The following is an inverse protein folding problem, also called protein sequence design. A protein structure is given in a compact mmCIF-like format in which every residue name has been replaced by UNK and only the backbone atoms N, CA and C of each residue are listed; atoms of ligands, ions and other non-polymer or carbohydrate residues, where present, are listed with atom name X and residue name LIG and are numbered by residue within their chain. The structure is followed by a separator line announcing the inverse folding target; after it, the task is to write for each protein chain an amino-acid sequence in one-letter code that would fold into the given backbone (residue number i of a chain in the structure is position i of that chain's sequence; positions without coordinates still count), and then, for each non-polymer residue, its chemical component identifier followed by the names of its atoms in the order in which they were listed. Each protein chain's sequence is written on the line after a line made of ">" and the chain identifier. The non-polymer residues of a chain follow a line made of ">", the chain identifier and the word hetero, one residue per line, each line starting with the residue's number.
data_IF_852196995075
#
_entry.id   IF_852196995075
#
_cell.length_a   1.000
_cell.length_b   1.000
_cell.length_c   1.000
_cell.angle_alpha   90.00
_cell.angle_beta   90.00
_cell.angle_gamma   90.00
#
_symmetry.space_group_name_H-M   'P 1'
#
loop_
_entity.id
_entity.type
_entity.pdbx_description
1 polymer ?
#
# COMPACT_ATOMS: atom_id res chain seq x y z
N UNK A 1 -8.39 -24.43 30.24
CA UNK A 1 -7.56 -23.68 29.94
C UNK A 1 -8.00 -22.40 30.14
N UNK A 2 -7.92 -21.59 31.07
CA UNK A 2 -8.20 -20.17 31.18
C UNK A 2 -7.07 -19.26 30.28
N UNK A 3 -7.43 -19.12 28.85
CA UNK A 3 -6.39 -17.80 28.04
C UNK A 3 -6.40 -16.09 29.67
N UNK A 4 -5.12 -16.18 29.63
CA UNK A 4 -4.15 -15.27 30.07
C UNK A 4 -5.14 -13.67 29.63
N UNK A 5 -5.67 -12.86 30.40
CA UNK A 5 -6.26 -11.75 30.23
C UNK A 5 -5.76 -10.60 29.03
N UNK A 6 -4.52 -11.05 29.44
CA UNK A 6 -3.62 -10.06 28.26
C UNK A 6 -3.39 -10.69 26.88
N UNK A 7 -3.97 -12.09 26.48
CA UNK A 7 -3.90 -12.73 24.89
C UNK A 7 -5.34 -12.09 24.74
N UNK A 8 -6.33 -12.27 25.03
CA UNK A 8 -7.42 -11.51 24.62
C UNK A 8 -7.45 -9.95 24.31
N UNK A 9 -6.97 -9.11 24.91
CA UNK A 9 -6.54 -8.00 24.35
C UNK A 9 -5.70 -7.58 23.11
N UNK A 10 -4.72 -8.79 23.24
CA UNK A 10 -3.64 -8.54 21.93
C UNK A 10 -4.46 -8.95 21.02
N UNK A 11 -5.36 -9.79 20.78
CA UNK A 11 -6.31 -10.57 19.78
C UNK A 11 -6.75 -9.12 19.43
N UNK A 12 -7.46 -8.83 20.27
CA UNK A 12 -9.01 -7.34 19.94
C UNK A 12 -8.22 -6.45 19.14
N UNK A 13 -6.88 -5.87 19.67
CA UNK A 13 -5.70 -4.98 18.97
C UNK A 13 -5.28 -5.53 18.03
N UNK A 14 -4.69 -6.75 17.41
CA UNK A 14 -4.72 -7.02 16.10
C UNK A 14 -5.65 -7.01 14.99
N UNK A 15 -6.71 -7.28 15.41
CA UNK A 15 -7.86 -7.59 14.60
C UNK A 15 -8.28 -6.02 14.19
N UNK A 16 -8.63 -5.19 16.04
CA UNK A 16 -8.83 -4.09 14.82
C UNK A 16 -8.09 -2.85 14.00
N UNK A 17 -6.93 -3.54 14.33
CA UNK A 17 -5.83 -2.93 13.67
C UNK A 17 -5.69 -3.55 12.30
N UNK A 18 -5.97 -4.92 11.96
CA UNK A 18 -6.39 -5.15 10.68
C UNK A 18 -7.38 -4.58 10.24
N UNK A 19 -8.42 -5.00 10.61
CA UNK A 19 -9.74 -4.26 10.17
C UNK A 19 -9.88 -2.65 9.29
N UNK A 20 -8.82 -1.99 10.49
CA UNK A 20 -8.70 -0.30 10.26
C UNK A 20 -7.82 -0.47 8.94
N UNK A 21 -6.72 -0.90 8.99
CA UNK A 21 -5.94 -1.01 7.80
C UNK A 21 -6.10 -1.16 6.56
N UNK A 22 -7.34 -2.24 6.40
CA UNK A 22 -7.48 -3.27 5.44
C UNK A 22 -8.77 -2.45 4.64
N UNK A 23 -9.40 -1.63 5.33
CA UNK A 23 -10.97 -0.56 5.17
C UNK A 23 -9.97 0.61 4.46
N UNK A 24 -8.84 1.24 5.06
CA UNK A 24 -8.16 2.10 4.19
C UNK A 24 -7.15 1.67 3.17
N UNK A 25 -7.18 0.47 2.87
CA UNK A 25 -6.33 0.25 1.46
C UNK A 25 -7.36 -0.20 0.49
N UNK A 26 -8.34 -0.75 0.82
CA UNK A 26 -9.39 -1.18 0.01
C UNK A 26 -10.00 0.22 -0.83
N UNK A 27 -10.28 1.45 0.04
CA UNK A 27 -10.94 2.64 -0.30
C UNK A 27 -9.64 3.27 -0.96
N UNK A 28 -8.65 3.33 -0.53
CA UNK A 28 -7.33 3.74 -1.45
C UNK A 28 -7.54 3.18 -2.59
N UNK A 29 -7.25 1.93 -2.54
CA UNK A 29 -7.10 1.45 -4.25
C UNK A 29 -8.21 1.24 -5.20
N UNK A 30 -9.57 0.93 -4.48
CA UNK A 30 -10.49 1.39 -4.95
C UNK A 30 -10.64 2.78 -6.05
N UNK A 31 -10.32 4.08 -5.39
CA UNK A 31 -10.28 5.44 -5.95
C UNK A 31 -9.09 5.41 -7.15
N UNK A 32 -7.99 4.61 -6.72
CA UNK A 32 -6.87 4.87 -7.86
C UNK A 32 -7.47 3.76 -9.15
N UNK A 33 -8.39 2.63 -8.31
CA UNK A 33 -8.60 1.81 -10.11
C UNK A 33 -9.88 2.78 -10.79
N UNK A 34 -10.95 3.05 -10.19
CA UNK A 34 -11.85 4.30 -10.95
C UNK A 34 -11.14 4.85 -11.47
N UNK A 35 -10.08 5.91 -10.59
CA UNK A 35 -9.11 7.67 -11.36
C UNK A 35 -8.51 6.73 -12.71
N UNK A 36 -8.19 5.12 -12.45
CA UNK A 36 -7.40 4.82 -13.98
C UNK A 36 -8.43 5.08 -14.90
N UNK A 37 -9.73 4.32 -14.75
CA UNK A 37 -11.09 4.13 -16.09
C UNK A 37 -11.82 5.53 -16.05
N UNK A 38 -11.84 6.54 -15.38
CA UNK A 38 -12.34 7.36 -15.67
C UNK A 38 -11.67 8.92 -15.33
N UNK A 39 -11.18 9.28 -16.78
CA UNK A 39 -10.22 10.11 -16.75
C UNK A 39 -10.66 11.76 -16.62
N UNK A 40 -9.94 12.13 -15.32
CA UNK A 40 -10.37 13.58 -14.88
C UNK A 40 -9.22 14.35 -15.36
N UNK A 41 -9.87 15.29 -16.45
CA UNK A 41 -8.48 16.21 -17.39
C UNK A 41 -9.46 17.59 -17.36
N UNK A 42 -9.06 17.89 -16.20
CA UNK A 42 -9.22 19.12 -15.53
C UNK A 42 -7.55 20.27 -15.80
N UNK A 43 -8.07 21.09 -16.98
CA UNK A 43 -6.95 22.36 -17.68
C UNK A 43 -6.57 23.10 -16.27
N UNK A 44 -7.41 23.59 -15.81
CA UNK A 44 -7.58 24.35 -14.85
C UNK A 44 -6.89 24.25 -13.64
N UNK A 45 -6.23 24.84 -12.90
CA UNK A 45 -5.59 23.96 -11.47
C UNK A 45 -5.64 25.54 -10.77
N UNK A 46 -6.25 26.06 -9.67
CA UNK A 46 -6.52 27.00 -8.50
C UNK A 46 -5.27 26.66 -7.07
N UNK A 47 -4.84 25.24 -7.09
CA UNK A 47 -4.29 25.14 -5.92
C UNK A 47 -2.83 24.36 -6.15
N UNK A 48 -1.87 24.52 -5.33
CA UNK A 48 -0.88 23.12 -5.27
C UNK A 48 -1.29 22.00 -5.24
N UNK A 49 -1.89 21.88 -4.15
CA UNK A 49 -2.63 20.21 -4.27
C UNK A 49 -3.33 19.79 -5.37
N UNK A 50 -4.08 20.59 -6.09
CA UNK A 50 -4.90 20.22 -7.53
C UNK A 50 -3.35 19.50 -8.41
N UNK A 51 -2.56 20.66 -8.30
CA UNK A 51 -1.13 20.34 -9.62
C UNK A 51 -0.35 19.32 -8.61
N UNK A 52 -0.22 18.88 -7.37
CA UNK A 52 0.17 17.52 -6.77
C UNK A 52 -0.92 16.06 -7.83
N UNK A 53 -2.68 16.33 -7.68
CA UNK A 53 -2.72 15.35 -7.53
C UNK A 53 -2.87 14.91 -9.00
N UNK A 54 -3.28 15.92 -10.12
CA UNK A 54 -2.93 15.98 -11.54
C UNK A 54 -1.45 15.34 -12.00
N UNK A 55 -0.53 15.45 -11.12
CA UNK A 55 0.94 14.60 -11.68
C UNK A 55 0.88 13.85 -10.70
N UNK A 56 0.34 12.94 -10.00
CA UNK A 56 0.13 11.36 -9.24
C UNK A 56 -0.27 11.38 -10.30
N UNK A 57 -1.95 11.30 -10.73
CA UNK A 57 -2.78 11.13 -12.02
C UNK A 57 -2.12 10.98 -13.20
N UNK A 58 -1.29 11.82 -13.58
CA UNK A 58 -0.45 11.90 -15.34
C UNK A 58 0.18 10.66 -15.38
N UNK A 59 0.77 10.47 -14.05
CA UNK A 59 2.37 9.53 -13.72
C UNK A 59 2.13 7.79 -13.61
N UNK A 60 0.71 7.79 -12.49
CA UNK A 60 0.46 6.41 -12.70
C UNK A 60 -0.94 6.35 -12.67
N UNK A 61 -1.91 6.62 -13.37
CA UNK A 61 -3.15 6.42 -13.62
C UNK A 61 -3.59 6.96 -14.85
N UNK A 62 -3.32 7.66 -15.63
CA UNK A 62 -3.62 8.21 -17.01
C UNK A 62 -2.35 7.75 -18.21
N UNK A 63 -1.06 7.40 -17.77
CA UNK A 63 -0.22 6.88 -18.91
C UNK A 63 0.14 5.85 -19.21
N UNK A 64 -0.30 4.81 -20.15
CA UNK A 64 -0.45 3.61 -19.88
C UNK A 64 1.33 3.68 -20.81
N UNK A 65 2.18 4.69 -20.89
CA UNK A 65 3.41 4.33 -21.86
C UNK A 65 4.26 4.64 -20.40
N UNK A 66 5.37 4.69 -20.91
CA UNK A 66 7.02 5.14 -20.33
C UNK A 66 7.14 6.56 -19.38
N UNK A 67 7.71 7.11 -18.74
CA UNK A 67 7.19 8.56 -18.89
C UNK A 67 8.92 8.74 -18.79
N UNK A 68 9.65 7.61 -18.36
CA UNK A 68 11.29 8.00 -18.21
C UNK A 68 11.28 6.30 -18.95
N UNK A 69 12.60 6.20 -19.33
CA UNK A 69 13.06 5.05 -19.97
C UNK A 69 13.19 3.82 -18.67
N UNK A 70 13.04 3.07 -19.07
CA UNK A 70 12.93 1.74 -18.18
C UNK A 70 11.97 1.60 -16.83
N UNK A 71 10.88 3.06 -16.85
CA UNK A 71 9.89 2.86 -15.77
C UNK A 71 9.16 1.40 -15.46
N UNK A 72 9.05 0.83 -14.35
CA UNK A 72 8.54 -0.17 -13.73
C UNK A 72 7.21 -0.30 -13.01
N UNK A 73 6.76 0.80 -12.70
CA UNK A 73 5.34 1.10 -12.56
C UNK A 73 4.65 2.14 -13.67
N UNK A 74 4.77 1.22 -14.53
CA UNK A 74 3.71 2.49 -15.63
C UNK A 74 2.53 2.42 -15.28
N UNK A 75 1.21 3.38 -15.84
CA UNK A 75 0.21 3.17 -15.08
C UNK A 75 -0.87 1.99 -15.21
N UNK A 76 -0.31 0.99 -16.22
CA UNK A 76 -0.66 -0.66 -16.30
C UNK A 76 -0.61 -1.36 -15.30
N UNK A 77 1.01 -1.27 -15.07
CA UNK A 77 1.31 -2.17 -14.00
C UNK A 77 0.63 -1.81 -12.29
N UNK A 78 0.67 -0.10 -12.44
CA UNK A 78 0.31 0.33 -11.04
C UNK A 78 -1.49 0.07 -10.99
N UNK A 79 -1.95 -0.11 -11.99
CA UNK A 79 -3.63 -0.41 -12.01
C UNK A 79 -3.36 -2.00 -11.64
N UNK A 80 -2.64 -2.86 -12.31
CA UNK A 80 -2.60 -4.30 -11.79
C UNK A 80 -2.28 -4.53 -10.13
N UNK A 81 -1.47 -3.79 -9.61
CA UNK A 81 -1.01 -3.74 -8.40
C UNK A 81 -2.21 -3.44 -7.76
N UNK A 82 -3.06 -2.41 -7.84
CA UNK A 82 -4.07 -2.25 -6.92
C UNK A 82 -5.15 -2.97 -7.03
N UNK A 83 -5.20 -3.71 -8.44
CA UNK A 83 -6.68 -4.66 -8.38
C UNK A 83 -6.03 -5.73 -7.13
N UNK A 84 -4.25 -6.41 -6.98
CA UNK A 84 -4.00 -7.41 -5.89
C UNK A 84 -4.19 -6.45 -4.55
N UNK A 85 -3.85 -5.33 -4.43
CA UNK A 85 -4.56 -4.42 -2.91
C UNK A 85 -5.74 -4.54 -2.76
N UNK A 86 -6.75 -4.75 -3.51
CA UNK A 86 -8.07 -4.53 -3.04
C UNK A 86 -8.08 -6.02 -2.78
N UNK A 87 -7.79 -7.17 -3.38
CA UNK A 87 -7.77 -8.93 -3.07
C UNK A 87 -7.31 -9.17 -1.71
N UNK A 88 -5.96 -8.74 -1.55
CA UNK A 88 -5.30 -9.13 -0.38
C UNK A 88 -5.82 -8.39 0.74
N UNK A 89 -6.46 -7.32 1.06
CA UNK A 89 -7.16 -6.61 1.85
C UNK A 89 -8.27 -7.18 1.95
N UNK A 90 -9.56 -7.58 0.84
CA UNK A 90 -10.51 -7.70 1.77
C UNK A 90 -9.97 -9.21 1.57
N UNK A 91 -9.19 -10.08 1.62
CA UNK A 91 -9.19 -11.30 2.22
C UNK A 91 -8.44 -11.05 4.00
N UNK A 92 -7.37 -10.31 4.27
CA UNK A 92 -6.88 -9.22 5.03
C UNK A 92 -8.38 -9.18 6.29
N UNK A 93 -9.60 -8.33 5.91
CA UNK A 93 -10.23 -7.76 6.42
C UNK A 93 -11.19 -8.85 6.97
N UNK A 94 -11.60 -10.04 5.69
CA UNK A 94 -12.46 -11.16 6.83
C UNK A 94 -11.51 -11.83 7.59
N UNK A 95 -10.51 -11.91 7.24
CA UNK A 95 -9.54 -13.13 8.19
C UNK A 95 -9.67 -11.82 9.85
N UNK A 96 -9.41 -11.00 9.68
CA UNK A 96 -9.64 -10.16 10.99
C UNK A 96 -10.79 -9.87 11.70
N UNK A 97 -12.30 -10.01 10.78
CA UNK A 97 -13.31 -9.69 11.39
C UNK A 97 -13.55 -11.37 11.90
N UNK A 98 -13.01 -12.00 11.38
CA UNK A 98 -12.90 -13.30 11.38
C UNK A 98 -12.15 -13.64 13.11
N UNK A 99 -11.11 -13.29 13.21
CA UNK A 99 -10.02 -13.51 14.76
C UNK A 99 -10.80 -12.58 15.64
N UNK A 100 -11.76 -11.80 15.02
CA UNK A 100 -12.68 -10.85 16.61
C UNK A 100 -13.44 -11.60 16.94
N UNK A 101 -14.32 -12.51 16.28
CA UNK A 101 -15.73 -13.47 16.57
C UNK A 101 -14.90 -14.97 16.85
N UNK A 102 -14.22 -15.07 16.73
CA UNK A 102 -13.51 -16.98 16.75
C UNK A 102 -11.93 -16.78 17.41
N UNK A 103 -12.01 -17.29 18.52
CA UNK A 103 -10.71 -17.25 19.51
C UNK A 103 -10.14 -19.13 19.03
N UNK A 104 -9.68 -18.91 17.70
CA UNK A 104 -8.98 -20.44 17.40
C UNK A 104 -7.75 -20.17 16.79
N UNK A 105 -7.06 -21.35 17.28
CA UNK A 105 -5.85 -21.17 16.77
C UNK A 105 -5.23 -21.20 15.36
N UNK A 106 -6.53 -21.55 14.54
CA UNK A 106 -6.91 -21.64 12.90
C UNK A 106 -6.72 -20.06 12.70
N UNK A 107 -8.05 -19.20 13.49
CA UNK A 107 -7.80 -17.62 13.08
C UNK A 107 -6.70 -17.16 13.55
N UNK A 108 -5.64 -17.31 14.29
CA UNK A 108 -4.62 -16.59 14.86
C UNK A 108 -3.81 -17.01 13.71
N UNK A 109 -3.69 -18.25 13.54
CA UNK A 109 -2.49 -18.85 12.04
C UNK A 109 -3.16 -18.01 11.01
N UNK A 110 -3.83 -18.02 10.39
CA UNK A 110 -4.94 -17.36 9.14
C UNK A 110 -4.58 -15.84 9.71
N UNK A 111 -4.39 -15.23 10.48
CA UNK A 111 -4.65 -13.81 10.38
C UNK A 111 -3.14 -13.52 10.38
N UNK A 112 -2.28 -14.42 10.80
CA UNK A 112 -0.48 -13.99 11.02
C UNK A 112 -0.07 -14.06 9.35
N UNK A 113 -0.52 -15.71 9.00
CA UNK A 113 -0.20 -15.88 7.54
C UNK A 113 -0.71 -14.49 6.59
N UNK A 114 -2.03 -13.93 6.33
CA UNK A 114 -2.34 -13.30 5.73
C UNK A 114 -1.23 -11.44 6.20
N UNK A 115 -1.86 -11.34 7.12
CA UNK A 115 -1.01 -10.09 7.69
C UNK A 115 0.67 -10.44 6.62
N UNK A 116 1.38 -11.31 6.71
CA UNK A 116 2.56 -11.60 6.31
C UNK A 116 2.61 -11.16 5.26
N UNK A 117 1.37 -11.76 4.14
CA UNK A 117 1.71 -12.17 2.75
C UNK A 117 1.30 -10.46 2.44
N UNK A 118 0.64 -9.45 3.14
CA UNK A 118 0.12 -8.23 2.71
C UNK A 118 1.53 -6.94 3.09
N UNK A 119 2.06 -7.73 4.13
CA UNK A 119 3.29 -6.86 4.27
C UNK A 119 4.39 -7.46 3.60
N UNK A 120 4.81 -8.90 2.81
CA UNK A 120 5.38 -8.96 1.37
C UNK A 120 5.01 -8.26 0.26
N UNK A 121 4.06 -8.27 0.15
CA UNK A 121 3.09 -7.10 -0.67
C UNK A 121 3.85 -5.71 -0.88
N UNK A 122 3.41 -5.07 0.36
CA UNK A 122 3.91 -3.68 0.72
C UNK A 122 5.49 -3.11 0.50
N UNK A 123 6.09 -4.40 0.55
CA UNK A 123 7.56 -4.71 0.69
C UNK A 123 7.89 -4.32 -0.61
N UNK A 124 7.37 -5.15 -1.55
CA UNK A 124 7.38 -5.30 -2.97
C UNK A 124 7.24 -3.77 -3.61
N UNK A 125 6.31 -3.13 -3.34
CA UNK A 125 5.73 -2.36 -4.10
C UNK A 125 6.56 -1.05 -3.36
N UNK A 126 6.87 -1.03 -1.93
CA UNK A 126 7.89 0.25 -1.91
C UNK A 126 9.16 -0.28 -2.54
N UNK A 127 9.68 -1.44 -2.30
CA UNK A 127 10.97 -1.49 -3.70
C UNK A 127 11.01 -0.87 -4.99
N UNK A 128 9.92 -1.57 -5.68
CA UNK A 128 10.03 -0.82 -6.91
C UNK A 128 9.60 0.55 -7.01
N UNK A 129 9.22 1.21 -6.18
CA UNK A 129 8.60 2.81 -6.38
C UNK A 129 10.04 3.28 -5.70
N UNK A 130 10.95 2.86 -5.27
CA UNK A 130 12.17 3.24 -4.55
C UNK A 130 12.76 3.61 -5.53
N UNK A 131 13.02 2.39 -6.67
CA UNK A 131 13.88 2.06 -7.80
C UNK A 131 13.22 2.89 -8.87
N UNK A 132 12.25 2.92 -8.92
CA UNK A 132 11.51 4.20 -10.09
C UNK A 132 11.69 5.14 -9.83
N UNK A 133 11.89 5.64 -8.60
CA UNK A 133 12.47 6.87 -8.20
C UNK A 133 13.81 7.68 -8.59
N UNK A 134 15.12 6.46 -8.20
CA UNK A 134 16.50 6.97 -8.81
C UNK A 134 16.34 7.00 -10.38
N UNK A 135 15.83 5.89 -10.92
CA UNK A 135 15.55 6.18 -12.51
C UNK A 135 14.61 7.30 -13.17
N UNK A 136 14.29 8.20 -12.45
CA UNK A 136 13.27 9.28 -12.58
C UNK A 136 14.92 10.49 -12.17
N UNK A 137 15.16 10.47 -10.96
CA UNK A 137 16.01 11.30 -11.08
C UNK A 137 17.60 11.20 -11.74
N UNK A 138 17.97 9.93 -12.00
CA UNK A 138 18.96 10.03 -13.32
C UNK A 138 18.78 10.65 -14.84
N UNK A 139 17.30 10.28 -15.07
CA UNK A 139 16.99 10.94 -16.12
C UNK A 139 16.90 12.22 -16.10
N UNK A 140 16.03 12.93 -14.79
CA UNK A 140 16.42 14.37 -15.04
C UNK A 140 17.58 14.80 -15.12
N UNK A 141 18.88 14.42 -14.61
CA UNK A 141 20.25 14.76 -15.04
C UNK A 141 20.74 15.07 -15.92
N UNK A 142 20.23 14.05 -17.21
CA UNK A 142 20.23 14.22 -18.52
C UNK A 142 19.63 14.93 -19.37
N UNK A 143 18.46 15.20 -18.60
CA UNK A 143 17.79 16.27 -19.51
C UNK A 143 17.83 17.30 -19.70
N UNK A 144 17.16 18.21 -20.98
CA UNK A 144 17.73 20.04 -20.85
C UNK A 144 17.19 20.59 -20.14
N UNK A 145 15.98 20.32 -19.25
CA UNK A 145 15.09 21.24 -17.94
C UNK A 145 15.09 19.81 -17.00
N UNK A 146 16.15 19.92 -16.63
CA UNK A 146 16.14 18.83 -14.71
C UNK A 146 15.45 19.68 -13.95
N UNK A 147 15.82 20.85 -13.26
CA UNK A 147 15.05 21.63 -12.52
C UNK A 147 13.26 21.30 -12.44
N UNK A 148 12.76 21.17 -13.64
CA UNK A 148 11.27 20.76 -13.87
C UNK A 148 11.27 19.38 -13.85
N UNK A 149 11.63 18.31 -14.64
CA UNK A 149 11.46 16.85 -14.34
C UNK A 149 11.70 16.36 -12.96
N UNK A 150 12.65 17.01 -12.57
CA UNK A 150 13.30 16.58 -10.76
C UNK A 150 11.66 17.23 -10.02
N UNK A 151 11.28 18.11 -10.10
CA UNK A 151 10.02 18.54 -9.63
C UNK A 151 9.06 18.03 -9.89
N UNK A 152 8.81 17.46 -10.88
CA UNK A 152 7.69 16.24 -11.54
C UNK A 152 8.05 15.12 -10.78
N UNK A 153 9.63 14.53 -11.13
CA UNK A 153 9.24 13.45 -10.55
C UNK A 153 9.03 12.86 -8.51
N UNK A 154 9.41 14.61 -7.82
CA UNK A 154 9.29 14.82 -6.67
C UNK A 154 7.87 14.67 -6.20
N UNK A 155 7.13 15.39 -7.24
CA UNK A 155 6.02 15.50 -6.55
C UNK A 155 4.80 14.44 -7.36
N UNK A 156 5.00 13.65 -8.21
CA UNK A 156 4.57 12.30 -8.59
C UNK A 156 4.95 11.10 -7.24
N UNK A 157 6.10 11.01 -7.76
CA UNK A 157 6.59 9.34 -7.11
C UNK A 157 6.68 9.48 -5.71
N UNK A 158 7.69 10.51 -4.52
CA UNK A 158 7.88 11.22 -3.09
C UNK A 158 6.18 10.90 -2.46
N UNK A 159 5.04 11.45 -3.01
CA UNK A 159 4.33 11.45 -2.05
C UNK A 159 3.87 9.90 -1.90
N UNK A 160 3.63 9.37 -3.06
CA UNK A 160 3.49 7.76 -3.15
C UNK A 160 3.83 7.07 -2.61
N UNK A 161 5.60 7.19 -2.58
CA UNK A 161 6.53 6.51 -1.81
C UNK A 161 6.24 6.63 -0.45
N UNK A 162 6.12 7.79 -0.09
CA UNK A 162 6.17 8.39 1.46
C UNK A 162 4.69 7.63 2.40
N UNK A 163 3.72 7.82 1.61
CA UNK A 163 2.19 6.72 1.86
C UNK A 163 2.72 5.50 1.98
N UNK A 164 3.37 4.55 1.17
CA UNK A 164 3.86 3.13 1.21
C UNK A 164 5.04 3.32 2.17
N UNK A 165 5.83 4.11 2.82
CA UNK A 165 6.56 4.18 3.84
C UNK A 165 5.98 4.26 5.05
N UNK A 166 5.05 5.36 5.10
CA UNK A 166 3.94 5.42 6.17
C UNK A 166 3.34 3.70 6.54
N UNK A 167 2.98 2.82 5.56
CA UNK A 167 2.41 1.70 5.25
C UNK A 167 3.67 0.77 6.35
N UNK A 168 4.66 0.57 5.42
CA UNK A 168 5.70 0.13 5.87
C UNK A 168 6.19 0.64 7.77
N UNK A 169 6.18 1.47 8.02
CA UNK A 169 6.05 1.99 9.29
C UNK A 169 5.09 0.68 10.78
N UNK A 170 4.09 0.70 9.37
CA UNK A 170 2.96 -0.17 10.14
C UNK A 170 3.00 -1.88 9.72
N UNK A 171 4.03 -1.95 8.97
CA UNK A 171 4.49 -3.54 8.15
C UNK A 171 5.58 -3.95 9.22
N UNK A 172 6.63 -3.00 10.51
CA UNK A 172 7.00 -3.73 11.50
C UNK A 172 6.01 -4.22 12.41
N UNK A 173 5.16 -3.13 12.84
CA UNK A 173 4.45 -3.75 13.32
C UNK A 173 3.46 -4.80 13.18
N UNK A 174 3.03 -4.83 12.01
CA UNK A 174 2.19 -6.12 11.86
C UNK A 174 2.70 -7.20 11.62
N UNK A 175 3.89 -7.72 11.37
CA UNK A 175 4.91 -8.47 11.55
C UNK A 175 5.15 -9.40 12.80
N UNK A 176 5.25 -7.78 13.92
CA UNK A 176 5.65 -8.46 15.15
C UNK A 176 4.24 -8.95 15.45
N UNK A 177 3.51 -8.60 15.84
CA UNK A 177 2.02 -8.83 15.97
C UNK A 177 1.98 -10.43 15.51
N UNK A 178 2.05 -10.12 14.14
CA UNK A 178 2.40 -11.54 13.35
C UNK A 178 3.06 -12.67 14.09
N UNK A 179 3.76 -13.06 14.37
CA UNK A 179 5.03 -13.33 14.90
C UNK A 179 4.67 -13.81 16.06
N UNK A 180 3.81 -12.43 17.11
CA UNK A 180 3.65 -13.35 18.32
C UNK A 180 2.22 -13.94 18.58
N UNK A 181 0.94 -13.48 17.11
CA UNK A 181 0.03 -14.62 17.27
C UNK A 181 0.09 -16.42 16.73
N UNK A 182 1.58 -16.06 15.70
CA UNK A 182 1.69 -17.31 15.32
C UNK A 182 2.49 -18.25 16.33
N UNK A 183 3.54 -17.44 17.40
CA UNK A 183 3.57 -18.20 18.53
C UNK A 183 2.70 -18.74 19.37
N UNK A 184 1.81 -17.58 19.89
CA UNK A 184 0.89 -17.97 20.80
C UNK A 184 -0.02 -19.13 20.08
N UNK A 185 -0.13 -19.18 18.62
CA UNK A 185 -1.41 -20.58 18.25
C UNK A 185 -0.56 -21.58 18.41
N UNK A 186 0.33 -22.09 18.46
CA UNK A 186 1.35 -23.06 18.94
C UNK A 186 1.14 -23.24 20.43
N UNK A 187 0.80 -22.69 20.86
CA UNK A 187 0.26 -22.95 22.75
C UNK A 187 -0.57 -23.46 23.01
N UNK A 188 -1.66 -22.60 22.18
CA UNK A 188 -3.44 -23.77 22.41
C UNK A 188 -3.56 -24.88 21.79
#
# INVERSE_FOLDING_TARGET
>A
MTAKVGDNKLRKLAACVGIIQSVTWIVMSMICIILYYSPVISNNYSSYMELIQLTIYGYFLYTSEEVFPNQTFTGTVFNVFMWFYVLLDVLWLIVSIYLLFKNTPRALKAWSHCTLLVSLWDFITFVILGADYNKCLDYAETTFNQVVFQEVCANAILPVFIIAAKGFTLWIFNIALGVILERKSRQL
#
